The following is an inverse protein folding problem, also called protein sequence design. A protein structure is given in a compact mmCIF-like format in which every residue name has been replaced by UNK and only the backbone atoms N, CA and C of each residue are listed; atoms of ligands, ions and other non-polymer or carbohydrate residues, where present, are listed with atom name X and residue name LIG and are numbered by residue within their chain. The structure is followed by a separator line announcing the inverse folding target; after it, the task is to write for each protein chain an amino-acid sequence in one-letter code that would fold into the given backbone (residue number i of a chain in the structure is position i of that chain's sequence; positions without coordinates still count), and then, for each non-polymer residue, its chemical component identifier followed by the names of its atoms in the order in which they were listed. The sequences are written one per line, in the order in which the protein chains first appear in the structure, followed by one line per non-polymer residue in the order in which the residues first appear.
data_IF_597643895259
#
_entry.id   IF_597643895259
#
_cell.length_a   1.000
_cell.length_b   1.000
_cell.length_c   1.000
_cell.angle_alpha   90.00
_cell.angle_beta   90.00
_cell.angle_gamma   90.00
#
_symmetry.space_group_name_H-M   'P 1'
#
loop_
_entity.id
_entity.type
_entity.pdbx_description
1 polymer ?
#
# COMPACT_ATOMS: atom_id res chain seq x y z
N UNK A 1 11.33 29.88 -22.90
CA UNK A 1 11.81 28.66 -22.27
C UNK A 1 10.95 27.88 -22.95
N UNK A 2 11.14 26.87 -23.71
CA UNK A 2 10.44 25.56 -24.49
C UNK A 2 11.27 24.59 -24.28
N UNK A 3 12.26 23.98 -23.04
CA UNK A 3 13.35 22.90 -23.31
C UNK A 3 12.38 21.93 -22.71
N UNK A 4 12.23 21.15 -23.28
CA UNK A 4 11.62 19.66 -23.08
C UNK A 4 10.58 19.28 -22.00
N UNK A 5 9.38 19.69 -22.47
CA UNK A 5 8.46 19.20 -21.82
C UNK A 5 7.86 17.92 -21.55
N UNK A 6 8.38 17.17 -23.06
CA UNK A 6 8.42 15.64 -23.09
C UNK A 6 9.16 14.69 -22.24
N UNK A 7 10.43 15.30 -22.07
CA UNK A 7 11.57 14.48 -21.10
C UNK A 7 11.02 15.12 -19.39
N UNK A 8 10.77 15.84 -18.93
CA UNK A 8 9.55 16.61 -18.08
C UNK A 8 8.48 15.29 -17.97
N UNK A 9 7.71 15.41 -18.72
CA UNK A 9 6.72 14.30 -18.81
C UNK A 9 6.85 12.61 -18.61
N UNK A 10 8.10 12.66 -19.24
CA UNK A 10 8.22 11.36 -19.50
C UNK A 10 9.12 10.60 -18.09
N UNK A 11 9.54 11.73 -17.38
CA UNK A 11 10.55 11.52 -16.81
C UNK A 11 9.63 10.93 -15.14
N UNK A 12 8.57 12.02 -15.39
CA UNK A 12 7.35 11.78 -14.21
C UNK A 12 6.55 10.93 -14.41
N UNK A 13 6.08 10.34 -15.70
CA UNK A 13 5.57 9.15 -15.84
C UNK A 13 6.04 7.85 -15.20
N UNK A 14 7.62 7.90 -15.59
CA UNK A 14 8.67 6.92 -15.25
C UNK A 14 8.70 6.48 -13.77
N UNK A 15 8.66 8.19 -13.00
CA UNK A 15 9.11 8.15 -11.91
C UNK A 15 7.66 7.42 -10.59
N UNK A 16 6.41 8.03 -11.17
CA UNK A 16 4.93 7.57 -10.75
C UNK A 16 4.79 6.03 -10.72
N UNK A 17 5.56 5.65 -12.30
CA UNK A 17 5.20 3.96 -12.62
C UNK A 17 5.97 3.24 -11.34
N UNK A 18 7.56 3.78 -11.66
CA UNK A 18 8.05 2.46 -10.23
C UNK A 18 8.06 3.07 -8.99
N UNK A 19 7.24 4.00 -9.05
CA UNK A 19 6.42 3.84 -7.46
C UNK A 19 4.76 2.91 -7.60
N UNK A 20 4.52 3.33 -8.21
CA UNK A 20 3.00 2.02 -8.27
C UNK A 20 2.93 1.03 -8.98
N UNK A 21 3.76 0.86 -9.55
CA UNK A 21 4.34 -0.42 -10.06
C UNK A 21 4.21 -1.86 -9.00
N UNK A 22 4.86 -1.67 -7.81
CA UNK A 22 5.39 -2.35 -7.00
C UNK A 22 4.10 -2.86 -5.92
N UNK A 23 3.25 -1.20 -5.96
CA UNK A 23 1.74 -1.59 -5.18
C UNK A 23 0.81 -2.03 -5.92
N UNK A 24 0.96 -2.10 -7.18
CA UNK A 24 -0.27 -2.66 -7.79
C UNK A 24 -0.17 -4.24 -8.23
N UNK A 25 1.49 -4.64 -8.22
CA UNK A 25 1.78 -5.78 -7.89
C UNK A 25 1.30 -6.34 -6.74
N UNK A 26 1.26 -5.93 -5.34
CA UNK A 26 0.94 -5.99 -4.15
C UNK A 26 -0.53 -6.73 -4.00
N UNK A 27 -1.06 -5.40 -4.63
CA UNK A 27 -2.63 -6.01 -4.94
C UNK A 27 -3.09 -6.81 -5.97
N UNK A 28 -2.28 -7.15 -6.90
CA UNK A 28 -2.74 -8.20 -7.66
C UNK A 28 -2.17 -9.67 -7.32
N UNK A 29 -1.26 -9.51 -6.37
CA UNK A 29 -1.09 -10.91 -5.31
C UNK A 29 -1.88 -10.40 -4.26
N UNK A 30 -2.55 -10.13 -3.93
CA UNK A 30 -3.34 -10.00 -3.01
C UNK A 30 -4.56 -10.83 -2.69
N UNK A 31 -4.96 -11.19 -4.18
CA UNK A 31 -5.59 -12.05 -4.84
C UNK A 31 -5.54 -13.29 -5.05
N UNK A 32 -4.18 -13.18 -4.51
CA UNK A 32 -3.35 -14.80 -4.97
C UNK A 32 -3.70 -15.83 -4.02
N UNK A 33 -4.40 -17.02 -3.90
CA UNK A 33 -4.65 -18.49 -3.23
C UNK A 33 -3.68 -18.86 -2.45
N UNK A 34 -2.73 -18.54 -3.10
CA UNK A 34 -1.30 -18.97 -2.32
C UNK A 34 -0.65 -18.38 -1.79
N UNK A 35 -0.23 -18.58 -0.65
CA UNK A 35 1.11 -17.94 0.06
C UNK A 35 2.71 -17.38 -0.51
N UNK A 36 2.55 -18.24 -1.78
CA UNK A 36 3.89 -18.22 -2.45
C UNK A 36 3.62 -17.36 -3.26
N UNK A 37 4.15 -15.86 -3.60
CA UNK A 37 3.91 -15.01 -4.49
C UNK A 37 4.47 -15.53 -5.92
N UNK A 38 5.31 -16.42 -5.83
CA UNK A 38 6.27 -17.58 -7.23
C UNK A 38 5.52 -18.37 -7.51
N UNK A 39 4.12 -18.41 -7.14
CA UNK A 39 2.87 -19.73 -7.59
C UNK A 39 1.76 -19.14 -7.49
N UNK A 40 1.06 -18.76 -8.90
CA UNK A 40 -0.15 -18.44 -9.00
C UNK A 40 -1.26 -19.47 -8.74
N UNK A 41 -2.34 -19.75 -7.80
CA UNK A 41 -2.82 -20.48 -7.41
C UNK A 41 -4.48 -20.37 -7.41
N UNK A 42 -4.51 -19.51 -8.28
CA UNK A 42 -5.61 -18.91 -8.98
C UNK A 42 -6.19 -17.75 -8.26
N UNK A 43 -6.97 -16.87 -8.56
CA UNK A 43 -7.93 -15.48 -7.93
C UNK A 43 -8.49 -15.89 -6.64
N UNK A 44 -8.83 -15.25 -5.24
CA UNK A 44 -9.19 -15.96 -3.68
C UNK A 44 -9.05 -14.47 -3.40
N UNK A 45 -10.06 -14.24 -2.50
CA UNK A 45 -10.16 -13.08 -1.39
C UNK A 45 -10.47 -13.36 0.31
N UNK A 46 -9.96 -14.77 0.18
CA UNK A 46 -9.89 -15.28 1.27
C UNK A 46 -9.14 -14.92 2.17
N UNK A 47 -8.08 -13.74 2.28
CA UNK A 47 -7.15 -13.81 2.81
C UNK A 47 -7.57 -12.33 3.28
N UNK A 48 -8.44 -11.85 2.67
CA UNK A 48 -9.29 -10.54 3.33
C UNK A 48 -10.36 -11.05 4.68
N UNK A 49 -11.18 -12.00 4.22
CA UNK A 49 -11.61 -13.05 5.37
C UNK A 49 -10.82 -13.58 6.63
N UNK A 50 -9.70 -13.80 6.47
CA UNK A 50 -8.64 -13.91 7.84
C UNK A 50 -8.22 -13.29 8.25
N UNK A 51 -8.01 -11.93 7.64
CA UNK A 51 -7.71 -10.62 8.42
C UNK A 51 -8.76 -9.88 9.39
N UNK A 52 -10.45 -10.02 8.96
CA UNK A 52 -11.11 -9.63 9.88
C UNK A 52 -11.33 -10.55 10.92
N UNK A 53 -10.97 -12.00 10.83
CA UNK A 53 -10.66 -13.32 11.58
C UNK A 53 -9.88 -12.80 12.73
N UNK A 54 -8.77 -12.21 12.71
CA UNK A 54 -7.83 -12.07 13.25
C UNK A 54 -7.78 -10.73 14.15
N UNK A 55 -7.81 -11.34 15.85
CA UNK A 55 -8.15 -10.21 16.64
C UNK A 55 -6.81 -9.29 16.77
N UNK A 56 -5.94 -10.47 16.75
CA UNK A 56 -4.46 -9.95 16.90
C UNK A 56 -3.81 -8.63 15.89
N UNK A 57 -4.62 -8.87 14.55
CA UNK A 57 -3.81 -8.30 13.56
C UNK A 57 -4.63 -6.73 13.54
N UNK A 58 -6.06 -6.94 14.63
CA UNK A 58 -7.13 -6.53 13.91
C UNK A 58 -6.64 -5.58 15.36
N UNK A 59 -6.79 -5.63 16.58
CA UNK A 59 -6.00 -5.10 17.74
C UNK A 59 -5.10 -4.49 17.17
N UNK A 60 -3.49 -5.12 16.62
CA UNK A 60 -2.44 -4.06 16.49
C UNK A 60 -2.73 -3.09 15.57
N UNK A 61 -3.54 -2.82 14.80
CA UNK A 61 -4.02 -1.72 13.54
C UNK A 61 -4.94 -0.71 14.54
N UNK A 62 -5.47 -0.91 15.78
CA UNK A 62 -6.53 -0.44 16.36
C UNK A 62 -4.88 0.38 17.42
N UNK A 63 -4.28 0.08 17.68
CA UNK A 63 -3.15 0.80 18.33
C UNK A 63 -2.58 1.35 17.26
N UNK A 64 -2.38 1.04 16.34
CA UNK A 64 -0.97 1.86 15.55
C UNK A 64 -2.12 2.93 15.37
N UNK A 65 -3.51 3.05 14.90
CA UNK A 65 -4.00 4.04 14.51
C UNK A 65 -4.17 5.13 15.27
N UNK A 66 -4.48 4.55 16.65
CA UNK A 66 -4.47 5.78 18.01
C UNK A 66 -3.21 6.19 18.17
N UNK A 67 -1.93 5.69 18.12
CA UNK A 67 -0.81 5.79 18.12
C UNK A 67 -0.61 7.68 17.21
N UNK A 68 -1.14 6.73 15.52
CA UNK A 68 -1.15 7.51 14.77
C UNK A 68 -2.00 9.19 14.56
N UNK A 69 -2.93 9.12 14.96
CA UNK A 69 -3.71 9.84 15.51
C UNK A 69 -3.03 10.84 17.09
N UNK A 70 -3.33 10.40 17.72
CA UNK A 70 -2.70 11.56 19.25
C UNK A 70 -0.90 12.12 18.56
N UNK A 71 -0.53 11.28 17.82
CA UNK A 71 1.43 11.86 17.68
C UNK A 71 0.65 13.14 16.68
N UNK A 72 0.47 12.37 15.24
CA UNK A 72 -0.41 13.62 14.34
C UNK A 72 -1.15 15.15 15.38
N UNK A 73 -1.82 14.71 15.83
CA UNK A 73 -2.81 15.88 16.73
C UNK A 73 -1.81 16.49 17.49
N UNK A 74 -1.08 16.13 17.97
CA UNK A 74 -0.04 16.77 19.46
C UNK A 74 1.52 17.41 18.32
N UNK A 75 1.73 16.42 17.43
CA UNK A 75 2.58 17.53 16.26
C UNK A 75 2.03 18.79 15.61
N UNK A 76 1.21 18.79 15.25
CA UNK A 76 -0.21 20.04 15.14
C UNK A 76 0.06 20.74 15.95
N UNK A 77 -0.18 20.99 17.06
CA UNK A 77 -0.32 21.61 18.27
C UNK A 77 0.68 22.18 18.69
N UNK A 78 1.77 21.22 18.91
CA UNK A 78 2.66 21.74 19.55
C UNK A 78 4.19 21.79 18.13
N UNK A 79 4.00 21.45 17.20
CA UNK A 79 4.94 21.90 16.17
C UNK A 79 4.90 23.39 15.48
#
# INVERSE_FOLDING_TARGET
MKKSSWFVATATVLGFAFLYIPILSLIIFSFNKSRLVTVWAGFSTQWYGKLFADPQILGAAWISLKIAFISASLAVVLG
#
